data_IF_084382846937
#
_entry.id   IF_084382846937
#
_cell.length_a   1.000
_cell.length_b   1.000
_cell.length_c   1.000
_cell.angle_alpha   90.00
_cell.angle_beta   90.00
_cell.angle_gamma   90.00
#
_symmetry.space_group_name_H-M   'P 1'
#
loop_
_entity.id
_entity.type
_entity.pdbx_description
1 polymer ?
#
# COMPACT_ATOMS: atom_id res chain seq x y z
N UNK A 1 -13.78 5.28 -3.67
CA UNK A 1 -12.60 5.14 -2.63
C UNK A 1 -11.40 5.32 -3.87
N UNK A 2 -10.88 6.60 -3.27
CA UNK A 2 -9.62 7.00 -4.64
C UNK A 2 -8.36 6.22 -4.28
N UNK A 3 -7.56 6.09 -5.56
CA UNK A 3 -6.69 5.52 -5.57
C UNK A 3 -5.32 6.64 -4.39
N UNK A 4 -4.63 5.79 -3.46
CA UNK A 4 -3.72 6.93 -2.10
C UNK A 4 -4.49 6.30 -1.01
N UNK A 5 -5.54 6.26 -0.97
CA UNK A 5 -6.23 6.07 0.66
C UNK A 5 -5.82 5.33 1.06
N UNK A 6 -5.83 5.40 2.34
CA UNK A 6 -5.01 5.10 3.77
C UNK A 6 -5.89 4.55 4.57
N UNK A 7 -6.29 3.03 4.42
CA UNK A 7 -7.07 2.08 5.15
C UNK A 7 -6.46 0.94 6.26
N UNK A 8 -6.83 0.95 6.99
CA UNK A 8 -7.34 -0.69 7.98
C UNK A 8 -7.78 -1.51 7.08
N UNK A 9 -7.16 -2.81 6.84
CA UNK A 9 -7.49 -3.94 6.37
C UNK A 9 -7.28 -5.23 6.90
N UNK A 10 -8.35 -6.20 7.21
CA UNK A 10 -8.13 -6.95 8.05
C UNK A 10 -7.20 -8.16 6.58
N UNK A 11 -6.34 -8.93 6.86
CA UNK A 11 -5.52 -9.50 6.08
C UNK A 11 -5.40 -10.73 6.30
N UNK A 12 -5.84 -11.48 7.54
CA UNK A 12 -5.95 -12.66 7.78
C UNK A 12 -7.13 -13.59 7.49
N UNK A 13 -7.56 -14.65 6.84
CA UNK A 13 -5.72 -15.88 7.29
C UNK A 13 -4.83 -14.90 6.29
N UNK A 14 -3.34 -14.97 6.65
CA UNK A 14 -2.22 -14.96 6.00
C UNK A 14 -1.79 -16.54 5.82
N UNK A 15 -0.79 -16.39 5.11
CA UNK A 15 -0.05 -17.46 4.81
C UNK A 15 1.19 -17.38 4.45
N UNK A 16 2.48 -18.31 4.72
CA UNK A 16 3.77 -18.06 4.69
C UNK A 16 4.40 -16.68 4.92
N UNK A 17 4.79 -16.24 4.23
CA UNK A 17 5.50 -14.78 4.27
C UNK A 17 4.61 -13.69 4.30
N UNK A 18 2.94 -13.58 3.90
CA UNK A 18 2.13 -13.08 4.17
C UNK A 18 2.31 -12.17 4.74
N UNK A 19 1.98 -10.95 5.58
CA UNK A 19 2.09 -10.16 6.59
C UNK A 19 0.32 -10.27 6.82
N UNK A 20 0.56 -10.77 8.80
CA UNK A 20 -0.81 -11.30 9.00
C UNK A 20 -1.44 -10.16 9.49
N UNK A 21 -2.90 -10.05 9.97
CA UNK A 21 -3.43 -9.52 11.09
C UNK A 21 -4.25 -8.16 10.46
N UNK A 22 -4.20 -7.08 11.30
CA UNK A 22 -5.11 -5.86 10.50
C UNK A 22 -3.88 -5.09 10.39
N UNK A 23 -3.61 -4.96 8.86
CA UNK A 23 -2.65 -3.49 8.73
C UNK A 23 -3.54 -2.10 8.16
N UNK A 24 -2.52 -1.58 8.17
CA UNK A 24 -2.41 -0.29 7.30
C UNK A 24 -2.05 -0.46 5.94
N UNK A 25 -2.98 -0.45 5.13
CA UNK A 25 -2.47 -0.60 3.29
C UNK A 25 -2.76 0.90 2.56
N UNK A 26 -1.79 0.82 1.48
CA UNK A 26 -2.41 1.94 0.66
C UNK A 26 -3.30 1.31 -1.01
N UNK A 27 -4.72 1.92 -1.08
CA UNK A 27 -5.06 1.46 -2.36
C UNK A 27 -4.63 1.85 -3.51
N UNK A 28 -3.91 0.95 -4.62
CA UNK A 28 -3.24 1.30 -5.62
C UNK A 28 -3.94 0.93 -7.04
N UNK A 29 -5.26 0.32 -6.74
CA UNK A 29 -6.38 0.37 -8.20
C UNK A 29 -7.07 1.88 -8.25
N UNK A 30 -7.12 1.60 -9.30
CA UNK A 30 -7.68 2.67 -10.09
C UNK A 30 -9.28 3.09 -9.50
N UNK A 31 -9.41 4.67 -9.40
CA UNK A 31 -10.45 5.06 -8.39
C UNK A 31 -11.59 5.00 -9.34
N UNK A 32 -11.88 4.91 -10.22
CA UNK A 32 -13.55 4.69 -11.02
C UNK A 32 -13.53 2.71 -10.77
N UNK A 33 -12.67 1.87 -11.12
CA UNK A 33 -12.41 0.73 -10.74
C UNK A 33 -12.90 0.17 -9.16
N UNK A 34 -12.53 1.15 -8.56
CA UNK A 34 -12.74 0.93 -7.00
C UNK A 34 -14.14 1.13 -6.81
N UNK A 35 -15.20 2.06 -6.98
CA UNK A 35 -16.42 2.35 -7.11
C UNK A 35 -17.17 1.42 -7.91
N UNK A 36 -16.81 0.70 -8.51
CA UNK A 36 -17.90 -0.75 -9.29
C UNK A 36 -17.38 -1.96 -9.16
N UNK A 37 -15.92 -2.11 -8.46
CA UNK A 37 -15.81 -3.67 -8.25
C UNK A 37 -16.12 -4.00 -7.11
N UNK A 38 -16.27 -5.20 -6.82
CA UNK A 38 -16.14 -5.53 -5.30
C UNK A 38 -15.15 -5.95 -4.75
N UNK A 39 -13.71 -5.69 -5.34
CA UNK A 39 -12.57 -5.82 -4.91
C UNK A 39 -11.68 -4.66 -5.11
N UNK A 40 -10.87 -4.61 -4.36
CA UNK A 40 -9.45 -3.13 -4.78
C UNK A 40 -8.00 -3.96 -4.43
N UNK A 41 -7.64 -3.14 -4.99
CA UNK A 41 -5.62 -3.30 -4.94
C UNK A 41 -4.96 -2.86 -3.58
N UNK A 42 -4.49 -3.55 -2.73
CA UNK A 42 -3.89 -2.69 -1.53
C UNK A 42 -2.29 -2.74 -2.01
N UNK A 43 -1.46 -2.01 -1.23
CA UNK A 43 -0.19 -2.45 -0.64
C UNK A 43 -0.34 -2.07 0.56
N UNK A 44 0.38 -3.48 1.13
CA UNK A 44 0.49 -3.53 2.93
C UNK A 44 1.34 -2.80 3.27
N UNK A 45 1.12 -1.97 4.49
CA UNK A 45 2.05 -1.51 4.85
C UNK A 45 3.09 -2.32 6.48
N UNK A 46 4.45 -1.79 6.54
CA UNK A 46 4.54 -2.74 7.95
C UNK A 46 5.39 -1.95 8.79
N UNK A 47 4.90 -1.63 10.12
CA UNK A 47 6.00 -0.64 10.84
C UNK A 47 7.67 -1.54 11.07
N UNK A 48 8.35 -0.19 11.13
CA UNK A 48 9.73 -0.05 10.47
C UNK A 48 9.69 0.10 12.53
N UNK A 49 10.90 -0.71 13.18
CA UNK A 49 11.87 0.14 14.20
C UNK A 49 13.74 0.05 13.87
N UNK A 50 13.88 1.37 14.61
CA UNK A 50 14.83 1.63 14.78
C UNK A 50 15.44 2.20 13.11
N UNK A 51 16.87 2.54 12.73
CA UNK A 51 16.77 2.96 11.64
C UNK A 51 16.48 1.74 10.74
N UNK A 52 15.77 2.58 8.99
CA UNK A 52 15.14 1.67 7.81
C UNK A 52 15.76 2.39 6.91
N UNK A 53 16.56 1.76 6.03
CA UNK A 53 17.06 2.19 4.65
C UNK A 53 15.56 2.50 3.67
N UNK A 54 15.62 3.48 3.16
CA UNK A 54 14.40 3.33 1.85
C UNK A 54 15.40 2.84 0.96
N UNK A 55 13.97 1.82 0.48
CA UNK A 55 14.24 0.77 -0.41
C UNK A 55 13.20 0.95 -1.63
N UNK A 56 13.62 0.91 -3.14
CA UNK A 56 12.74 1.40 -3.99
C UNK A 56 11.21 0.32 -4.31
N UNK A 57 11.68 -0.99 -3.98
CA UNK A 57 10.41 -1.94 -4.15
C UNK A 57 9.48 -2.17 -2.83
N UNK A 58 10.37 -1.42 -1.55
CA UNK A 58 9.66 -1.00 -0.42
C UNK A 58 10.22 0.15 -0.23
N UNK A 59 9.23 1.13 0.00
CA UNK A 59 9.96 2.59 0.06
C UNK A 59 9.44 3.07 2.00
N UNK A 60 9.89 3.74 2.20
CA UNK A 60 9.57 4.40 3.50
C UNK A 60 8.59 5.39 3.71
N UNK A 61 7.90 5.07 4.16
CA UNK A 61 7.19 6.45 4.76
C UNK A 61 7.17 6.83 6.29
N UNK A 62 7.02 8.11 6.56
CA UNK A 62 7.37 8.79 7.71
C UNK A 62 5.91 8.61 8.44
N UNK A 63 6.08 8.31 9.49
CA UNK A 63 4.69 8.39 10.38
C UNK A 63 4.39 10.19 10.50
N UNK A 64 5.48 10.93 10.32
CA UNK A 64 4.66 12.41 10.48
C UNK A 64 4.11 13.05 8.93
N UNK A 65 3.92 12.07 7.74
CA UNK A 65 3.31 12.15 6.60
C UNK A 65 2.45 11.33 6.17
N UNK A 66 1.97 10.17 7.55
CA UNK A 66 0.93 9.68 7.03
C UNK A 66 -0.02 9.29 8.43
N UNK A 67 -0.04 9.96 9.45
CA UNK A 67 -1.24 9.77 10.92
C UNK A 67 -0.43 8.86 11.24
N UNK A 68 0.07 7.82 10.83
CA UNK A 68 0.35 6.48 11.47
C UNK A 68 1.21 6.84 12.58
N UNK A 69 1.36 5.92 13.59
CA UNK A 69 2.41 5.77 15.10
C UNK A 69 4.07 5.87 14.70
N UNK A 70 4.02 5.47 13.86
CA UNK A 70 5.26 4.77 13.16
C UNK A 70 5.73 4.79 11.68
N UNK A 71 6.59 5.28 11.85
CA UNK A 71 7.21 5.36 10.05
C UNK A 71 6.80 3.84 9.62
N UNK A 72 6.68 3.58 8.43
CA UNK A 72 6.29 2.09 7.81
C UNK A 72 6.98 1.64 6.49
N UNK A 73 6.97 0.76 6.29
CA UNK A 73 7.74 0.30 4.64
C UNK A 73 6.45 0.00 3.61
N UNK A 74 6.33 0.20 2.48
CA UNK A 74 5.23 0.39 1.93
C UNK A 74 5.89 -1.39 1.17
N UNK A 75 5.13 -2.66 1.27
CA UNK A 75 5.20 -3.75 0.94
C UNK A 75 4.62 -3.44 -0.40
N UNK A 76 5.48 -3.15 -1.13
CA UNK A 76 4.66 -3.33 -2.89
C UNK A 76 5.34 -4.80 -3.56
N UNK A 77 6.09 -5.71 -2.95
CA UNK A 77 5.98 -7.04 -3.08
C UNK A 77 4.94 -8.41 -2.57
N UNK A 78 4.21 -7.23 -1.84
CA UNK A 78 2.74 -8.31 -1.22
C UNK A 78 1.19 -7.83 -1.56
N UNK A 79 1.55 -6.55 -3.18
CA UNK A 79 0.30 -6.12 -3.71
C UNK A 79 -0.45 -7.42 -3.76
N UNK A 80 -1.81 -6.98 -3.84
CA UNK A 80 -2.78 -7.70 -3.67
C UNK A 80 -4.27 -7.46 -3.72
N UNK A 81 -4.64 -7.66 -4.58
CA UNK A 81 -6.50 -7.73 -4.57
C UNK A 81 -7.08 -8.17 -3.56
N UNK A 82 -8.12 -7.43 -2.19
CA UNK A 82 -8.86 -7.92 -1.70
C UNK A 82 -10.20 -7.57 -1.98
N UNK A 83 -11.41 -8.70 -1.09
CA UNK A 83 -12.45 -7.64 -0.72
C UNK A 83 -12.79 -6.81 -0.19
N UNK A 84 -13.57 -5.63 -0.63
CA UNK A 84 -13.85 -4.80 -0.19
C UNK A 84 -14.62 -5.04 1.26
N UNK A 85 -15.05 -5.42 1.36
CA UNK A 85 -16.00 -6.38 2.98
C UNK A 85 -14.49 -6.35 4.09
N UNK A 86 -12.68 -6.61 3.78
CA UNK A 86 -12.02 -6.69 4.78
C UNK A 86 -11.47 -5.03 4.87
N UNK A 87 -11.90 -4.04 4.56
CA UNK A 87 -11.64 -2.92 4.97
C UNK A 87 -12.36 -2.12 6.22
N UNK A 88 -11.78 -1.67 7.27
CA UNK A 88 -11.98 -1.78 8.42
C UNK A 88 -11.81 -0.02 8.80
N UNK A 89 -10.92 0.86 8.49
CA UNK A 89 -11.56 2.31 8.70
C UNK A 89 -10.44 3.19 7.59
N UNK A 90 -10.72 4.40 7.66
CA UNK A 90 -9.68 5.18 6.22
C UNK A 90 -9.58 5.98 7.22
N UNK A 91 -8.01 5.95 7.40
CA UNK A 91 -6.99 6.97 8.12
C UNK A 91 -6.71 8.26 7.27
N UNK A 92 -6.74 8.57 6.07
CA UNK A 92 -6.99 9.58 5.04
C UNK A 92 -6.44 9.37 3.66
N UNK A 93 -5.59 10.18 3.24
CA UNK A 93 -4.82 9.71 1.72
C UNK A 93 -3.80 10.15 1.27
N UNK A 94 -2.97 9.79 0.83
CA UNK A 94 -1.23 9.93 0.55
C UNK A 94 -1.19 10.79 -0.23
N UNK A 95 -0.07 11.88 -0.19
CA UNK A 95 0.03 12.99 -0.62
C UNK A 95 0.42 12.37 -2.46
N UNK A 96 0.42 12.93 -3.62
CA UNK A 96 0.99 12.58 -4.62
C UNK A 96 2.37 11.95 -4.62
N UNK A 97 3.10 12.89 -4.43
CA UNK A 97 4.56 12.42 -3.99
C UNK A 97 4.92 10.98 -3.42
N UNK A 98 4.22 10.76 -1.91
CA UNK A 98 4.57 9.55 -1.52
C UNK A 98 3.83 8.23 -2.37
N UNK A 99 2.45 8.52 -3.21
CA UNK A 99 1.72 7.72 -3.56
C UNK A 99 2.88 7.29 -5.15
N UNK A 100 3.41 8.40 -5.43
CA UNK A 100 4.09 8.24 -6.30
C UNK A 100 5.61 7.12 -6.46
N UNK A 101 6.01 6.81 -5.36
CA UNK A 101 7.21 6.25 -5.13
C UNK A 101 6.53 4.83 -4.52
N UNK A 102 5.37 4.54 -4.04
CA UNK A 102 4.69 3.81 -4.27
C UNK A 102 4.21 2.95 -5.89
N UNK A 103 3.69 3.84 -6.40
CA UNK A 103 4.02 3.79 -7.89
C UNK A 103 4.88 3.13 -8.56
N UNK A 104 6.04 3.77 -8.41
CA UNK A 104 7.54 3.14 -8.91
C UNK A 104 8.00 1.88 -8.12
N UNK A 105 7.51 1.61 -6.90
CA UNK A 105 7.54 0.39 -6.66
C UNK A 105 7.03 -0.40 -7.36
N UNK A 106 5.90 -0.61 -7.61
CA UNK A 106 4.79 -1.53 -8.33
C UNK A 106 5.30 -1.64 -9.25
N UNK A 107 5.95 -0.68 -10.77
CA UNK A 107 6.43 -0.54 -11.35
C UNK A 107 7.73 -1.48 -11.80
N UNK A 108 8.64 -1.30 -10.85
CA UNK A 108 9.69 -1.98 -10.75
C UNK A 108 9.33 -3.81 -10.26
N UNK A 109 8.65 -3.87 -9.34
CA UNK A 109 8.48 -5.10 -8.70
C UNK A 109 7.75 -5.96 -9.95
N UNK A 110 6.83 -5.04 -10.74
CA UNK A 110 6.04 -6.12 -12.03
C UNK A 110 6.72 -5.78 -12.70
N UNK A 111 8.00 -5.66 -13.01
CA UNK A 111 8.76 -5.18 -14.22
C UNK A 111 7.76 -4.66 -15.65
N UNK A 112 7.13 -3.35 -15.26
CA UNK A 112 6.62 -2.76 -16.30
C UNK A 112 7.45 -0.99 -16.94
N UNK A 113 8.60 -1.27 -16.47
CA UNK A 113 10.10 -0.08 -16.48
C UNK A 113 9.51 0.08 -18.23
N UNK A 114 9.60 -1.19 -18.97
CA UNK A 114 9.43 -1.02 -20.34
C UNK A 114 8.15 -0.52 -21.07
N UNK A 115 6.96 -0.12 -20.58
CA UNK A 115 6.20 0.59 -21.04
C UNK A 115 5.64 1.68 -20.04
N UNK A 116 6.63 2.54 -19.48
CA UNK A 116 6.23 3.96 -19.04
C UNK A 116 7.68 4.43 -18.66
N UNK A 117 6.82 5.98 -19.46
CA UNK A 117 8.02 6.83 -18.71
C UNK A 117 8.27 7.41 -17.38
N UNK A 118 9.07 7.20 -16.47
CA UNK A 118 9.43 7.38 -15.59
C UNK A 118 9.66 9.09 -15.32
#
# INVERSE_FOLDING_TARGET
>A
MVKGSLVWVSLDPARGAEVPKTRPCIIVSRTEANDVSSTVTIVPLSPVTGRAADRLVQPLLLAKDTRLSKDSRALCDQVRSIDKGRIRDTVGVLSPELLGRIDRGLILHLELEGYVTL
#
